data_IF_913955584988
#
_entry.id   IF_913955584988
#
_cell.length_a   1.000
_cell.length_b   1.000
_cell.length_c   1.000
_cell.angle_alpha   90.00
_cell.angle_beta   90.00
_cell.angle_gamma   90.00
#
_symmetry.space_group_name_H-M   'P 1'
#
loop_
_entity.id
_entity.type
_entity.pdbx_description
1 polymer ?
#
# COMPACT_ATOMS: atom_id res chain seq x y z
N UNK A 1 -10.31 10.55 7.92
CA UNK A 1 -8.55 10.70 7.52
C UNK A 1 -9.15 8.85 6.66
N UNK A 2 -7.96 10.01 5.88
CA UNK A 2 -7.78 8.24 4.66
C UNK A 2 -6.42 8.02 5.13
N UNK A 3 -6.26 6.33 5.47
CA UNK A 3 -5.43 5.64 5.77
C UNK A 3 -5.22 4.76 4.95
N UNK A 4 -3.72 4.58 5.24
CA UNK A 4 -3.07 2.54 4.80
C UNK A 4 -1.99 2.39 5.65
N UNK A 5 -2.84 1.23 6.78
CA UNK A 5 -1.89 0.60 7.16
C UNK A 5 -1.53 -0.57 7.28
N UNK A 6 -0.15 -0.74 7.63
CA UNK A 6 0.89 -1.48 7.03
C UNK A 6 0.25 -2.42 7.98
N UNK A 7 0.29 -3.94 8.15
CA UNK A 7 0.37 -4.91 8.32
C UNK A 7 1.92 -5.69 8.64
N UNK A 8 2.04 -5.68 9.63
CA UNK A 8 3.50 -6.96 9.77
C UNK A 8 3.59 -8.67 9.12
N UNK A 9 4.09 -8.63 7.85
CA UNK A 9 4.35 -9.75 7.67
C UNK A 9 3.20 -9.51 6.44
N UNK A 10 2.59 -9.07 6.28
CA UNK A 10 0.56 -8.47 5.58
C UNK A 10 0.63 -7.66 4.95
N UNK A 11 -0.65 -7.66 4.50
CA UNK A 11 -1.05 -6.87 3.48
C UNK A 11 -1.17 -5.13 3.76
N UNK A 12 -1.58 -4.40 2.77
CA UNK A 12 -2.21 -2.67 3.40
C UNK A 12 -3.27 -3.03 3.81
N UNK A 13 -3.96 -2.11 4.45
CA UNK A 13 -5.38 -2.47 5.12
C UNK A 13 -5.75 -0.37 4.83
N UNK A 14 -6.54 -0.21 3.63
CA UNK A 14 -6.63 1.14 3.65
C UNK A 14 -8.31 1.19 4.25
N UNK A 15 -8.25 2.51 4.76
CA UNK A 15 -10.11 2.99 4.98
C UNK A 15 -9.49 4.30 4.53
N UNK A 16 -10.28 4.64 3.43
CA UNK A 16 -10.88 5.91 3.02
C UNK A 16 -11.94 5.78 2.15
N UNK A 17 -11.96 7.11 1.29
CA UNK A 17 -13.28 7.05 0.18
C UNK A 17 -12.44 5.94 -0.99
N UNK A 18 -12.14 5.20 -1.08
CA UNK A 18 -11.26 4.90 -2.03
C UNK A 18 -12.38 4.47 -3.65
N UNK A 19 -11.17 4.79 -4.43
CA UNK A 19 -11.37 4.68 -5.78
C UNK A 19 -10.91 4.07 -6.80
N UNK A 20 -11.33 3.02 -7.05
CA UNK A 20 -10.71 1.38 -7.91
C UNK A 20 -11.31 1.14 -9.39
N UNK A 21 -11.07 1.17 -10.37
CA UNK A 21 -11.49 0.38 -11.23
C UNK A 21 -12.87 0.92 -11.69
N UNK A 22 -12.75 2.51 -11.28
CA UNK A 22 -14.47 2.58 -11.33
C UNK A 22 -15.66 2.42 -10.42
N UNK A 23 -14.95 1.46 -9.50
CA UNK A 23 -15.84 1.13 -8.31
C UNK A 23 -15.46 2.26 -6.96
N UNK A 24 -16.33 2.12 -6.24
CA UNK A 24 -16.16 3.39 -5.02
C UNK A 24 -15.80 2.23 -3.56
N UNK A 25 -15.05 2.52 -2.99
CA UNK A 25 -15.74 1.87 -1.28
C UNK A 25 -14.52 2.02 -0.18
N UNK A 26 -15.11 1.68 0.92
CA UNK A 26 -14.32 2.21 1.99
C UNK A 26 -13.00 1.89 2.80
N UNK A 27 -12.92 0.60 2.52
CA UNK A 27 -11.93 -0.45 2.63
C UNK A 27 -11.59 -1.36 1.94
N UNK A 28 -10.28 -1.71 2.10
CA UNK A 28 -9.72 -2.66 0.64
C UNK A 28 -8.62 -3.27 1.47
N UNK A 29 -8.08 -4.51 1.45
CA UNK A 29 -7.03 -4.86 1.63
C UNK A 29 -6.29 -5.70 0.57
N UNK A 30 -5.22 -4.90 0.25
CA UNK A 30 -4.35 -5.01 -1.02
C UNK A 30 -2.94 -5.31 -0.39
N UNK A 31 -2.51 -5.98 -1.73
CA UNK A 31 -1.31 -7.25 -1.89
C UNK A 31 -0.32 -6.31 -1.86
N UNK A 32 0.58 -6.81 -0.54
CA UNK A 32 1.52 -6.02 -0.56
C UNK A 32 3.41 -7.23 -0.93
N UNK A 33 2.60 -8.54 -1.20
CA UNK A 33 3.88 -9.75 -1.05
C UNK A 33 3.94 -10.02 -2.39
N UNK A 34 3.28 -10.06 -3.77
CA UNK A 34 3.33 -10.11 -4.42
C UNK A 34 2.05 -11.40 -5.11
N UNK A 35 2.24 -12.01 -4.09
CA UNK A 35 1.96 -14.03 -4.06
C UNK A 35 0.41 -14.14 -4.00
N UNK A 36 -1.03 -12.66 -4.36
CA UNK A 36 -2.13 -13.31 -4.25
C UNK A 36 -2.42 -13.90 -5.70
N UNK A 37 -3.75 -14.10 -6.18
CA UNK A 37 -4.40 -14.58 -6.95
C UNK A 37 -5.24 -13.66 -7.12
N UNK A 38 -5.76 -13.06 -6.45
CA UNK A 38 -7.02 -12.09 -6.45
C UNK A 38 -6.13 -10.54 -6.23
N UNK A 39 -5.21 -10.48 -6.87
CA UNK A 39 -4.61 -8.87 -7.40
C UNK A 39 -5.67 -8.03 -7.83
N UNK A 40 -5.31 -7.05 -7.04
CA UNK A 40 -4.28 -6.46 -6.53
C UNK A 40 -5.42 -6.65 -4.87
N UNK A 41 -6.01 -7.11 -4.71
CA UNK A 41 -6.32 -7.23 -3.45
C UNK A 41 -5.31 -8.18 -2.68
N UNK A 42 -5.63 -8.48 -1.33
CA UNK A 42 -4.98 -9.67 -0.90
C UNK A 42 -5.86 -11.10 -0.19
N UNK A 43 -5.63 -11.94 -0.71
CA UNK A 43 -6.38 -13.45 -0.78
C UNK A 43 -5.54 -14.16 0.76
N UNK A 44 -4.66 -13.83 1.68
CA UNK A 44 -4.09 -14.66 2.40
C UNK A 44 -2.98 -15.35 1.72
N UNK A 45 -2.39 -15.25 0.40
CA UNK A 45 -1.10 -15.89 0.34
C UNK A 45 -0.09 -15.33 0.81
N UNK A 46 0.30 -14.33 1.44
CA UNK A 46 1.52 -13.75 2.13
C UNK A 46 1.71 -14.80 3.07
N UNK A 47 0.95 -15.90 4.02
CA UNK A 47 0.78 -16.73 5.30
C UNK A 47 1.85 -17.66 4.50
N UNK A 48 1.49 -18.40 3.16
CA UNK A 48 2.19 -19.80 2.15
C UNK A 48 3.16 -19.17 1.96
N UNK A 49 3.48 -17.78 1.39
CA UNK A 49 4.84 -17.66 0.23
C UNK A 49 5.97 -17.43 1.05
N UNK A 50 5.51 -17.42 2.53
CA UNK A 50 7.04 -16.76 3.23
C UNK A 50 7.37 -15.38 3.49
N UNK A 51 5.90 -14.43 3.48
CA UNK A 51 6.42 -13.34 3.19
C UNK A 51 6.82 -12.15 4.27
N UNK A 52 8.11 -11.91 4.59
CA UNK A 52 8.52 -11.39 6.02
C UNK A 52 8.91 -9.84 5.38
N UNK A 53 8.39 -8.89 6.27
CA UNK A 53 8.29 -7.51 5.69
C UNK A 53 7.43 -6.92 7.24
N UNK A 54 8.87 -5.47 7.76
CA UNK A 54 8.22 -4.51 8.48
C UNK A 54 6.75 -4.19 8.41
N UNK A 55 6.07 -4.04 9.39
CA UNK A 55 4.94 -3.06 9.91
C UNK A 55 5.51 -1.67 10.19
N UNK A 56 6.54 -1.85 10.62
CA UNK A 56 7.14 -0.76 11.55
C UNK A 56 7.95 0.12 10.65
N UNK A 57 8.06 0.34 9.55
CA UNK A 57 9.08 1.56 8.79
C UNK A 57 9.57 2.65 9.62
N UNK A 58 10.51 2.91 9.11
CA UNK A 58 11.12 4.23 9.79
C UNK A 58 10.16 5.01 9.21
N UNK A 59 9.96 6.32 10.21
CA UNK A 59 9.32 7.61 9.78
C UNK A 59 9.81 8.78 8.88
N UNK A 60 8.65 9.39 8.10
CA UNK A 60 9.73 10.65 7.64
C UNK A 60 9.17 11.66 8.33
N UNK A 61 9.61 12.02 8.05
CA UNK A 61 9.35 13.99 8.37
C UNK A 61 8.24 14.41 7.50
N UNK A 62 7.10 14.30 7.62
CA UNK A 62 5.86 15.17 6.53
C UNK A 62 5.22 15.84 7.06
N UNK A 63 5.07 17.48 6.74
CA UNK A 63 4.41 17.79 7.60
C UNK A 63 2.69 17.46 7.64
N UNK A 64 1.93 18.10 8.04
CA UNK A 64 0.49 17.95 8.07
C UNK A 64 -0.43 18.10 6.74
N UNK A 65 -1.42 17.20 6.00
CA UNK A 65 -1.99 18.03 5.16
C UNK A 65 -2.88 19.09 5.65
N UNK A 66 -3.35 19.54 4.70
CA UNK A 66 -4.38 20.72 5.12
C UNK A 66 -6.16 20.00 4.61
N UNK A 67 -6.48 19.09 4.13
CA UNK A 67 -7.26 18.24 4.77
C UNK A 67 -6.92 16.68 4.45
N UNK A 68 -7.62 15.61 5.15
CA UNK A 68 -7.24 14.45 5.78
C UNK A 68 -8.53 13.37 5.06
N UNK A 69 -9.11 13.96 4.43
CA UNK A 69 -10.45 13.39 3.95
C UNK A 69 -10.11 13.27 2.34
N UNK A 70 -11.36 13.13 1.98
CA UNK A 70 -11.54 12.79 0.28
C UNK A 70 -11.33 11.65 -0.50
N UNK A 71 -11.42 11.98 -1.99
CA UNK A 71 -11.06 10.61 -2.64
C UNK A 71 -9.68 9.80 -2.27
N UNK A 72 -9.68 8.65 -2.42
CA UNK A 72 -8.16 8.15 -2.74
C UNK A 72 -8.38 7.04 -3.84
N UNK A 73 -8.07 7.56 -4.85
CA UNK A 73 -7.76 6.88 -5.93
C UNK A 73 -6.46 6.00 -6.03
N UNK A 74 -6.48 4.43 -6.01
CA UNK A 74 -5.28 3.79 -6.11
C UNK A 74 -5.81 2.95 -7.17
N UNK A 75 -4.30 3.27 -8.46
CA UNK A 75 -3.99 2.51 -9.56
C UNK A 75 -3.09 1.58 -9.77
N UNK A 76 -3.40 0.29 -9.66
CA UNK A 76 -2.66 -0.76 -9.69
C UNK A 76 -1.83 -0.82 -11.11
N UNK A 77 -0.83 -0.46 -11.02
CA UNK A 77 -0.01 -0.32 -12.49
C UNK A 77 0.68 -1.92 -13.07
N UNK A 78 0.70 -1.70 -14.40
CA UNK A 78 0.76 -3.06 -14.80
C UNK A 78 2.17 -3.29 -14.90
N UNK A 79 2.45 -4.55 -14.08
CA UNK A 79 3.32 -5.28 -13.61
C UNK A 79 4.31 -4.23 -12.38
N UNK A 80 3.39 -3.39 -11.80
CA UNK A 80 4.24 -2.16 -10.93
C UNK A 80 3.74 -2.41 -9.50
N UNK A 81 3.85 -0.64 -8.97
CA UNK A 81 3.11 -0.52 -7.75
C UNK A 81 1.72 -0.44 -7.81
N UNK A 82 1.24 -0.17 -6.19
CA UNK A 82 -0.21 0.61 -6.63
C UNK A 82 0.36 2.01 -6.45
N UNK A 83 -0.38 2.69 -7.55
CA UNK A 83 -0.62 4.20 -7.55
C UNK A 83 -1.24 4.65 -6.49
N UNK A 84 -1.01 5.88 -5.11
CA UNK A 84 -2.17 6.31 -4.80
C UNK A 84 -2.43 7.83 -4.65
N UNK A 85 -3.33 8.08 -5.05
CA UNK A 85 -3.47 9.57 -5.36
C UNK A 85 -4.15 9.98 -4.51
N UNK A 86 -4.68 11.48 -3.51
CA UNK A 86 -5.55 11.46 -2.55
C UNK A 86 -4.71 12.05 -1.74
N UNK A 87 -5.54 13.04 -0.60
CA UNK A 87 -5.00 12.83 0.59
C UNK A 87 -4.77 11.66 1.57
N UNK A 88 -3.43 11.06 1.81
CA UNK A 88 -3.41 9.92 2.79
C UNK A 88 -2.26 9.80 3.97
N UNK A 89 -3.11 8.87 4.84
CA UNK A 89 -1.69 8.89 5.76
C UNK A 89 -1.43 7.38 6.41
N UNK A 90 -0.09 7.03 5.64
CA UNK A 90 0.23 5.54 6.00
C UNK A 90 0.83 5.86 7.11
N UNK A 91 0.49 4.50 8.20
CA UNK A 91 0.63 4.50 9.71
C UNK A 91 0.91 3.07 9.63
N UNK A 92 1.78 2.23 10.77
CA UNK A 92 1.81 1.33 11.43
C UNK A 92 1.30 0.55 11.73
N UNK A 93 1.16 -0.79 12.10
CA UNK A 93 0.40 -1.66 12.78
C UNK A 93 -0.03 -1.39 14.10
N UNK A 94 1.00 -0.63 14.99
CA UNK A 94 0.84 0.26 16.20
C UNK A 94 0.34 1.05 16.40
N UNK A 95 -0.24 2.43 14.94
CA UNK A 95 -0.57 2.96 14.74
C UNK A 95 0.24 4.77 14.51
N UNK A 96 1.45 4.65 14.34
CA UNK A 96 2.34 4.99 14.28
C UNK A 96 2.75 6.22 13.09
N UNK A 97 2.29 7.56 12.31
CA UNK A 97 1.91 7.95 10.88
C UNK A 97 3.51 7.95 10.65
N UNK A 98 3.93 7.08 9.24
CA UNK A 98 5.08 6.56 8.73
C UNK A 98 5.34 7.98 7.64
N UNK A 99 4.23 8.57 7.05
CA UNK A 99 4.17 9.40 5.95
C UNK A 99 2.39 9.96 5.71
N UNK A 100 2.65 11.33 5.47
CA UNK A 100 1.21 11.91 5.07
C UNK A 100 1.83 12.86 3.73
N UNK A 101 1.14 12.35 2.83
CA UNK A 101 1.49 12.23 1.12
C UNK A 101 0.00 12.19 0.57
N UNK A 102 0.12 13.06 -0.88
CA UNK A 102 -1.17 13.77 -1.44
C UNK A 102 -1.44 12.53 -2.82
N UNK A 103 0.24 11.84 -2.60
CA UNK A 103 0.94 10.80 -4.11
C UNK A 103 1.75 10.24 -3.66
N UNK A 104 1.93 8.58 -3.74
CA UNK A 104 2.82 7.72 -3.53
C UNK A 104 2.25 6.75 -4.41
N UNK A 105 3.67 5.91 -3.88
CA UNK A 105 3.69 4.26 -5.10
C UNK A 105 3.71 3.37 -3.66
N UNK A 106 3.03 2.20 -3.56
CA UNK A 106 2.93 1.30 -2.77
C UNK A 106 3.75 0.29 -3.01
N UNK A 107 4.62 -0.45 -2.60
CA UNK A 107 5.19 -2.38 -3.25
C UNK A 107 4.08 -2.99 -3.29
N UNK A 108 4.02 -3.67 -4.25
CA UNK A 108 2.98 -4.73 -4.78
C UNK A 108 3.55 -6.20 -5.26
N UNK A 109 4.80 -6.07 -5.34
CA UNK A 109 5.47 -7.34 -5.84
C UNK A 109 6.03 -7.81 -4.27
N UNK A 110 5.95 -7.55 -3.17
CA UNK A 110 6.96 -7.98 -2.47
C UNK A 110 8.75 -7.94 -2.38
N UNK A 111 9.47 -7.34 -3.35
CA UNK A 111 10.79 -7.35 -3.45
C UNK A 111 11.45 -5.88 -3.51
N UNK A 112 10.72 -4.63 -2.88
CA UNK A 112 11.11 -3.62 -2.43
C UNK A 112 12.10 -3.81 -1.45
N UNK A 113 13.24 -3.01 -1.36
CA UNK A 113 14.16 -2.86 0.40
C UNK A 113 13.40 -1.83 0.69
N UNK A 114 12.99 -0.93 0.43
CA UNK A 114 12.21 0.41 0.97
C UNK A 114 10.95 0.19 1.12
N UNK A 115 10.51 -1.10 1.73
CA UNK A 115 8.55 -1.40 1.96
C UNK A 115 8.32 -0.24 3.34
N UNK A 116 7.17 0.19 3.11
CA UNK A 116 5.94 -0.46 2.09
C UNK A 116 6.15 0.47 0.80
N UNK A 117 7.21 1.04 0.29
CA UNK A 117 7.28 2.01 -0.81
C UNK A 117 8.18 1.30 -2.14
N UNK A 118 7.71 1.77 -3.12
CA UNK A 118 8.24 0.86 -4.37
C UNK A 118 9.60 1.84 -4.14
N UNK A 119 10.57 1.01 -4.89
CA UNK A 119 12.07 1.43 -5.10
C UNK A 119 12.12 0.94 -6.72
N UNK A 120 11.45 0.34 -7.68
CA UNK A 120 11.36 -0.19 -8.64
C UNK A 120 12.03 -1.87 -8.72
N UNK A 121 12.02 -2.18 -7.91
CA UNK A 121 12.56 -4.00 -7.08
C UNK A 121 11.26 -4.45 -8.65
N UNK A 122 9.96 -4.55 -8.62
CA UNK A 122 8.88 -4.91 -9.62
C UNK A 122 9.74 -5.16 -10.82
N UNK A 123 10.60 -4.44 -11.50
CA UNK A 123 11.09 -4.39 -12.67
C UNK A 123 12.20 -5.99 -12.38
N UNK A 124 13.15 -5.51 -11.63
CA UNK A 124 14.18 -6.58 -11.31
C UNK A 124 13.64 -7.83 -11.34
N UNK A 125 12.54 -8.05 -10.64
CA UNK A 125 12.41 -9.67 -10.43
C UNK A 125 11.46 -10.52 -11.35
N UNK A 126 10.59 -9.16 -12.14
CA UNK A 126 10.03 -9.80 -13.49
C UNK A 126 8.34 -9.90 -12.78
N UNK A 127 8.04 -8.99 -11.93
CA UNK A 127 6.93 -8.89 -11.38
C UNK A 127 5.48 -8.54 -12.31
N UNK A 128 4.78 -9.89 -12.49
CA UNK A 128 3.29 -10.07 -13.15
C UNK A 128 2.42 -9.72 -12.28
N UNK A 129 1.36 -8.89 -12.94
CA UNK A 129 0.12 -8.61 -12.28
C UNK A 129 -0.14 -7.30 -12.65
#
# INVERSE_FOLDING_TARGET
VNTVRIRENGPLALHAEIVLCDETFYRATLCRCGASENKPFCDGSHNKSGFAATGEPALKDTPALDARNGPLTVTPTKNGPLKLEGNVEIVTGTGHTVDRTQRTFLCRCGHSANKPFCDGSHKRVGFVG
#
